data_IF_131785159192
#
_entry.id   IF_131785159192
#
_cell.length_a   1.000
_cell.length_b   1.000
_cell.length_c   1.000
_cell.angle_alpha   90.00
_cell.angle_beta   90.00
_cell.angle_gamma   90.00
#
_symmetry.space_group_name_H-M   'P 1'
#
loop_
_entity.id
_entity.type
_entity.pdbx_description
1 polymer ?
#
# COMPACT_ATOMS: atom_id res chain seq x y z
N UNK A 1 -13.43 -21.95 -15.18
CA UNK A 1 -15.20 -21.82 -15.26
C UNK A 1 -15.41 -20.31 -15.97
N UNK A 2 -16.76 -20.51 -16.62
CA UNK A 2 -17.09 -19.46 -17.13
C UNK A 2 -17.94 -18.49 -16.05
N UNK A 3 -17.92 -18.52 -14.84
CA UNK A 3 -18.61 -17.89 -13.52
C UNK A 3 -17.35 -17.93 -12.56
N UNK A 4 -17.20 -16.47 -11.69
CA UNK A 4 -16.79 -16.32 -10.53
C UNK A 4 -16.91 -17.33 -9.65
N UNK A 5 -16.51 -17.71 -8.86
CA UNK A 5 -16.29 -18.72 -7.46
C UNK A 5 -16.80 -17.69 -6.35
N UNK A 6 -18.06 -17.93 -6.08
CA UNK A 6 -18.31 -16.92 -4.79
C UNK A 6 -18.18 -17.84 -3.52
N UNK A 7 -17.24 -16.77 -2.67
CA UNK A 7 -17.26 -17.73 -1.06
C UNK A 7 -18.58 -17.55 -0.20
N UNK A 8 -18.68 -18.44 0.12
CA UNK A 8 -19.80 -18.59 1.75
C UNK A 8 -19.08 -18.25 3.02
N UNK A 9 -18.35 -18.95 2.94
CA UNK A 9 -17.72 -18.96 4.37
C UNK A 9 -16.26 -19.23 4.60
N UNK A 10 -15.36 -18.94 5.30
CA UNK A 10 -14.30 -19.05 5.35
C UNK A 10 -13.76 -19.71 7.20
N UNK A 11 -13.01 -20.56 7.16
CA UNK A 11 -12.04 -20.99 8.70
C UNK A 11 -11.12 -21.21 8.63
N UNK A 12 -9.97 -20.86 9.64
CA UNK A 12 -8.88 -20.81 9.21
C UNK A 12 -8.16 -20.44 7.69
N UNK A 13 -7.71 -21.85 7.48
CA UNK A 13 -7.12 -21.56 5.69
C UNK A 13 -8.26 -21.84 4.91
N UNK A 14 -9.06 -22.20 5.18
CA UNK A 14 -9.62 -22.49 4.48
C UNK A 14 -11.39 -21.81 4.01
N UNK A 15 -11.66 -21.51 2.52
CA UNK A 15 -12.87 -20.95 2.04
C UNK A 15 -13.99 -22.13 1.64
N UNK A 16 -14.46 -21.93 1.74
CA UNK A 16 -16.07 -22.72 1.17
C UNK A 16 -16.95 -21.69 0.25
N UNK A 17 -17.23 -22.56 -1.07
CA UNK A 17 -17.85 -21.61 -1.82
C UNK A 17 -19.49 -22.31 -1.51
N UNK A 18 -20.15 -20.99 -2.37
CA UNK A 18 -21.94 -21.14 -2.36
C UNK A 18 -22.10 -22.76 -2.68
N UNK A 19 -21.77 -23.52 -3.23
CA UNK A 19 -21.54 -25.31 -3.85
C UNK A 19 -21.35 -25.81 -2.97
N UNK A 20 -20.42 -25.67 -2.04
CA UNK A 20 -20.35 -26.48 -0.49
C UNK A 20 -18.63 -27.26 -0.89
N UNK A 21 -18.38 -26.57 -1.97
CA UNK A 21 -17.04 -26.96 -2.31
C UNK A 21 -15.39 -26.21 -1.40
N UNK A 22 -14.69 -27.17 -0.62
CA UNK A 22 -13.79 -26.06 0.31
C UNK A 22 -12.62 -26.01 -0.76
N UNK A 23 -11.77 -25.08 -0.83
CA UNK A 23 -10.95 -24.95 -0.98
C UNK A 23 -9.67 -24.27 -0.18
N UNK A 24 -8.56 -24.84 -0.31
CA UNK A 24 -7.44 -23.55 0.83
C UNK A 24 -7.09 -22.28 -0.16
N UNK A 25 -7.52 -21.19 1.18
CA UNK A 25 -6.94 -20.07 0.27
C UNK A 25 -5.78 -19.81 0.69
N UNK A 26 -4.81 -19.28 -0.36
CA UNK A 26 -3.42 -18.94 -0.48
C UNK A 26 -3.72 -17.59 -0.61
N UNK A 27 -4.48 -17.24 -1.66
CA UNK A 27 -4.21 -15.64 -0.96
C UNK A 27 -4.45 -14.82 -0.16
N UNK A 28 -5.61 -15.23 1.40
CA UNK A 28 -5.50 -14.85 2.69
C UNK A 28 -6.03 -13.30 2.31
N UNK A 29 -7.08 -13.07 1.55
CA UNK A 29 -7.66 -11.82 1.34
C UNK A 29 -6.33 -10.34 1.16
N UNK A 30 -5.55 -11.64 0.19
CA UNK A 30 -4.07 -10.04 -0.34
C UNK A 30 -3.17 -10.12 0.95
N UNK A 31 -2.91 -11.33 1.41
CA UNK A 31 -2.20 -11.74 2.84
C UNK A 31 -2.32 -10.58 4.02
N UNK A 32 -3.85 -10.07 4.08
CA UNK A 32 -4.33 -9.46 5.25
C UNK A 32 -4.31 -9.68 6.36
N UNK A 33 -5.02 -11.63 6.01
CA UNK A 33 -5.70 -12.49 7.35
C UNK A 33 -4.61 -13.38 7.58
N UNK A 34 -3.77 -12.69 8.51
CA UNK A 34 -2.56 -13.25 9.25
C UNK A 34 -3.02 -14.56 10.17
N UNK A 35 -3.92 -14.35 10.90
CA UNK A 35 -4.76 -15.31 11.57
C UNK A 35 -5.58 -16.30 11.00
N UNK A 36 -5.69 -16.11 9.26
CA UNK A 36 -6.66 -17.07 8.97
C UNK A 36 -8.33 -16.24 9.26
N UNK A 37 -9.17 -17.18 7.98
CA UNK A 37 -10.50 -16.85 8.11
C UNK A 37 -11.17 -17.50 9.88
N UNK A 38 -12.33 -16.05 10.21
CA UNK A 38 -12.87 -16.15 11.56
C UNK A 38 -11.64 -16.55 12.50
N UNK A 39 -10.83 -15.97 12.84
CA UNK A 39 -10.23 -16.72 14.04
C UNK A 39 -10.82 -15.94 15.12
N UNK A 40 -11.37 -17.41 16.31
CA UNK A 40 -12.43 -17.25 17.26
C UNK A 40 -12.22 -15.97 18.09
N UNK A 41 -10.48 -16.22 18.67
CA UNK A 41 -10.84 -14.32 19.50
C UNK A 41 -11.06 -13.07 18.81
N UNK A 42 -10.46 -12.79 17.47
CA UNK A 42 -10.96 -11.70 16.98
C UNK A 42 -12.30 -11.52 16.64
N UNK A 43 -12.54 -12.56 16.01
CA UNK A 43 -14.48 -12.85 16.32
C UNK A 43 -15.33 -12.43 17.48
N UNK A 44 -15.30 -13.05 18.83
CA UNK A 44 -14.79 -12.56 19.55
C UNK A 44 -15.03 -11.17 20.20
N UNK A 45 -13.66 -10.67 19.80
CA UNK A 45 -13.33 -9.24 20.51
C UNK A 45 -13.88 -7.99 19.21
N UNK A 46 -14.14 -8.73 18.36
CA UNK A 46 -15.33 -7.85 17.49
C UNK A 46 -16.46 -7.90 17.81
N UNK A 47 -17.20 -8.83 18.30
CA UNK A 47 -18.49 -8.70 18.78
C UNK A 47 -18.93 -7.93 19.67
N UNK A 48 -17.75 -8.48 20.63
CA UNK A 48 -17.81 -7.56 22.46
C UNK A 48 -18.22 -5.89 21.70
N UNK A 49 -17.15 -5.57 20.79
CA UNK A 49 -17.07 -3.83 19.99
C UNK A 49 -18.14 -3.91 19.53
N UNK A 50 -18.81 -4.49 18.66
CA UNK A 50 -19.97 -4.02 17.83
C UNK A 50 -20.89 -3.42 19.18
N UNK A 51 -21.43 -4.22 20.19
CA UNK A 51 -22.65 -4.02 21.53
C UNK A 51 -22.05 -2.63 21.62
N UNK A 52 -21.23 -1.86 21.86
CA UNK A 52 -20.49 -0.83 22.25
C UNK A 52 -20.56 0.36 20.88
N UNK A 53 -20.85 -0.19 19.79
CA UNK A 53 -20.64 0.36 18.45
C UNK A 53 -19.51 0.59 18.23
N UNK A 54 -19.08 0.72 16.83
CA UNK A 54 -18.62 0.41 15.78
C UNK A 54 -17.71 2.15 15.12
N UNK A 55 -18.49 2.84 14.92
CA UNK A 55 -17.66 4.28 14.00
C UNK A 55 -18.30 5.11 14.96
N UNK A 56 -16.89 6.14 15.38
CA UNK A 56 -17.73 7.60 16.77
C UNK A 56 -16.65 8.50 15.82
N UNK A 57 -17.13 9.93 16.27
CA UNK A 57 -16.43 10.75 16.14
C UNK A 57 -15.33 11.62 16.97
N UNK A 58 -15.52 10.46 18.11
CA UNK A 58 -14.38 11.08 18.98
C UNK A 58 -13.63 9.40 19.12
N UNK A 59 -12.31 10.50 19.31
CA UNK A 59 -10.98 8.53 19.97
C UNK A 59 -11.70 8.18 20.54
N UNK A 60 -11.69 6.40 20.81
CA UNK A 60 -11.49 5.70 21.12
C UNK A 60 -10.78 4.87 22.48
N UNK A 61 -11.01 4.50 23.37
CA UNK A 61 -10.17 3.76 24.14
C UNK A 61 -9.15 2.70 23.67
N UNK A 62 -9.41 1.77 22.51
CA UNK A 62 -9.03 1.05 21.64
C UNK A 62 -7.94 1.75 20.77
N UNK A 63 -7.85 2.90 20.50
CA UNK A 63 -7.44 3.60 19.35
C UNK A 63 -6.26 4.12 20.00
N UNK A 64 -6.45 4.45 21.18
CA UNK A 64 -5.63 4.94 22.34
C UNK A 64 -4.27 3.79 22.76
N UNK A 65 -4.96 2.54 23.13
CA UNK A 65 -4.23 1.16 23.62
C UNK A 65 -3.68 0.72 21.82
N UNK A 66 -4.06 0.93 20.95
CA UNK A 66 -3.34 -0.12 19.97
C UNK A 66 -2.62 1.22 19.51
N UNK A 67 -2.79 2.54 19.67
CA UNK A 67 -1.40 3.18 19.30
C UNK A 67 -0.53 2.94 19.80
N UNK A 68 -0.28 3.02 21.22
CA UNK A 68 0.56 2.78 22.11
C UNK A 68 1.19 1.29 21.88
N UNK A 69 0.71 0.63 21.70
CA UNK A 69 0.82 -0.55 21.40
C UNK A 69 2.01 -0.69 20.27
N UNK A 70 1.57 -0.27 19.46
CA UNK A 70 2.79 -0.13 18.26
C UNK A 70 3.65 0.68 18.13
N UNK A 71 3.48 1.69 18.98
CA UNK A 71 4.52 2.93 19.24
C UNK A 71 5.54 2.28 20.00
N UNK A 72 5.00 1.73 20.69
CA UNK A 72 6.51 0.68 21.95
C UNK A 72 7.22 -0.16 21.05
N UNK A 73 6.67 -0.77 20.13
CA UNK A 73 7.26 -1.68 19.13
C UNK A 73 7.71 -0.77 17.80
N UNK A 74 8.09 0.30 17.73
CA UNK A 74 8.77 1.28 16.40
C UNK A 74 9.26 2.71 17.40
N UNK A 75 10.44 2.45 17.96
CA UNK A 75 10.61 3.69 19.03
C UNK A 75 11.35 4.79 18.08
N UNK A 76 10.91 5.02 16.85
CA UNK A 76 11.74 5.77 16.06
C UNK A 76 10.07 7.07 15.65
N UNK A 77 9.01 6.44 16.29
CA UNK A 77 7.81 7.04 15.70
C UNK A 77 7.13 7.07 17.31
N UNK A 78 7.05 8.78 16.83
CA UNK A 78 6.20 9.09 18.19
C UNK A 78 4.54 9.41 18.45
N UNK A 79 4.23 9.65 17.22
CA UNK A 79 2.81 9.82 17.15
C UNK A 79 2.63 8.68 15.66
N UNK A 80 1.20 8.54 15.31
CA UNK A 80 0.32 7.83 14.72
C UNK A 80 -1.09 7.85 14.51
N UNK A 81 -1.34 7.92 12.93
CA UNK A 81 -2.41 8.33 12.60
C UNK A 81 -3.27 7.11 11.97
N UNK A 82 -4.48 6.76 12.43
CA UNK A 82 -4.98 5.39 11.72
C UNK A 82 -5.91 6.07 10.45
N UNK A 83 -6.13 5.08 9.45
CA UNK A 83 -7.04 5.36 8.45
C UNK A 83 -7.68 4.16 7.99
N UNK A 84 -8.48 3.80 6.82
CA UNK A 84 -8.58 2.45 6.36
C UNK A 84 -8.23 1.78 5.38
N UNK A 85 -7.23 2.01 4.50
CA UNK A 85 -6.48 1.51 3.84
C UNK A 85 -4.61 1.39 3.53
N UNK A 86 -4.53 1.32 2.54
CA UNK A 86 -3.01 1.27 2.36
C UNK A 86 -3.05 2.42 1.67
N UNK A 87 -4.21 2.64 0.20
CA UNK A 87 -3.91 3.46 -0.29
C UNK A 87 -4.06 4.84 0.57
N UNK A 88 -5.18 5.12 1.44
CA UNK A 88 -5.16 6.17 1.95
C UNK A 88 -3.79 6.77 3.40
N UNK A 89 -3.43 5.36 3.81
CA UNK A 89 -1.88 5.83 4.59
C UNK A 89 -0.86 6.53 3.61
N UNK A 90 -0.63 5.57 2.39
CA UNK A 90 -0.01 6.21 1.38
C UNK A 90 -0.19 7.80 0.71
N UNK A 91 -1.52 7.97 0.47
CA UNK A 91 -1.82 9.19 0.12
C UNK A 91 -1.72 10.30 1.19
N UNK A 92 -1.81 10.31 2.75
CA UNK A 92 -1.59 11.05 3.50
C UNK A 92 -0.10 10.85 3.83
N UNK A 93 0.21 9.79 3.83
CA UNK A 93 2.57 9.94 3.90
C UNK A 93 2.84 11.28 2.69
N UNK A 94 2.27 11.17 1.16
CA UNK A 94 2.47 11.79 0.75
C UNK A 94 2.32 13.09 0.59
N UNK A 95 1.04 13.42 1.22
CA UNK A 95 0.73 14.98 1.39
C UNK A 95 1.17 15.61 2.34
N UNK A 96 1.57 14.88 3.65
CA UNK A 96 2.26 15.36 4.45
C UNK A 96 3.64 15.46 4.28
N UNK A 97 4.05 14.63 3.34
CA UNK A 97 5.88 15.21 2.67
C UNK A 97 5.83 16.42 2.03
N UNK A 98 4.73 16.27 1.26
CA UNK A 98 4.88 17.90 0.14
C UNK A 98 4.42 18.86 1.19
N UNK A 99 3.72 18.76 2.03
CA UNK A 99 3.02 19.86 3.44
C UNK A 99 4.52 20.29 4.13
N UNK A 100 5.25 19.30 4.79
CA UNK A 100 6.20 19.38 5.65
C UNK A 100 7.43 20.34 4.79
N UNK A 101 7.98 19.65 3.50
CA UNK A 101 8.86 20.11 2.53
C UNK A 101 8.67 21.66 1.34
N UNK A 102 7.53 21.63 1.49
CA UNK A 102 7.03 22.88 0.50
C UNK A 102 7.12 22.31 -0.84
N UNK A 103 7.46 21.22 -1.08
CA UNK A 103 8.32 20.44 -2.30
C UNK A 103 7.35 19.67 -3.56
N UNK A 104 7.05 19.73 -4.72
CA UNK A 104 6.21 19.22 -4.86
C UNK A 104 6.02 17.41 -5.66
N UNK A 105 7.65 17.33 -6.00
CA UNK A 105 7.70 15.58 -6.56
C UNK A 105 7.94 14.69 -5.09
N UNK A 106 7.59 13.46 -6.26
CA UNK A 106 8.24 12.12 -5.11
C UNK A 106 8.60 11.37 -6.30
N UNK A 107 9.15 10.40 -6.02
CA UNK A 107 10.20 9.46 -6.24
C UNK A 107 9.46 7.69 -5.35
N UNK A 108 9.29 7.31 -6.66
CA UNK A 108 8.79 6.00 -6.70
C UNK A 108 9.89 4.83 -7.26
N UNK A 109 9.81 3.47 -6.79
CA UNK A 109 9.74 2.63 -7.72
C UNK A 109 9.37 2.40 -8.87
N UNK A 110 9.99 1.57 -9.59
CA UNK A 110 9.33 1.07 -11.17
C UNK A 110 8.32 -0.14 -10.58
N UNK A 111 7.20 -0.57 -11.11
CA UNK A 111 6.80 -1.86 -10.91
C UNK A 111 6.22 -1.61 -9.20
N UNK A 112 6.82 -1.43 -8.39
CA UNK A 112 6.04 -1.30 -6.99
C UNK A 112 4.86 -0.84 -7.04
N UNK A 113 3.59 -1.24 -6.44
CA UNK A 113 2.49 -1.02 -5.88
C UNK A 113 2.36 -0.35 -3.96
N UNK A 114 1.49 0.79 -4.73
CA UNK A 114 1.27 0.92 -3.44
C UNK A 114 0.03 1.98 -2.79
N UNK A 115 -1.03 0.82 -3.62
CA UNK A 115 -2.20 1.60 -3.64
C UNK A 115 -2.70 2.29 -4.92
N UNK A 116 -3.90 3.37 -4.83
CA UNK A 116 -4.80 2.97 -6.17
C UNK A 116 -4.61 4.87 -6.14
N UNK A 117 -3.60 5.78 -5.39
CA UNK A 117 -3.41 7.01 -5.68
C UNK A 117 -2.77 7.29 -7.32
N UNK A 118 -2.97 8.16 -8.05
CA UNK A 118 -2.47 8.54 -8.82
C UNK A 118 -1.14 8.98 -9.11
N UNK A 119 -0.41 9.31 -8.24
CA UNK A 119 0.24 9.63 -7.96
C UNK A 119 1.86 8.72 -7.49
N UNK A 120 0.86 7.36 -7.05
CA UNK A 120 1.56 6.43 -6.13
C UNK A 120 1.63 4.95 -7.09
N UNK A 121 0.47 5.10 -8.23
CA UNK A 121 0.36 4.09 -9.13
C UNK A 121 1.42 4.31 -10.85
N UNK A 122 2.17 5.54 -10.69
CA UNK A 122 2.61 5.95 -11.64
C UNK A 122 3.52 4.53 -11.72
N UNK A 123 4.42 4.28 -13.36
CA UNK A 123 4.82 2.91 -13.29
C UNK A 123 4.83 2.09 -12.61
N UNK A 124 3.36 1.61 -12.57
CA UNK A 124 3.92 0.28 -11.41
C UNK A 124 3.10 -0.65 -12.34
N UNK A 125 2.80 -0.56 -13.97
CA UNK A 125 2.45 -1.81 -14.90
C UNK A 125 3.09 -1.25 -15.98
N UNK A 126 4.77 -1.00 -15.88
CA UNK A 126 5.32 -0.12 -17.27
C UNK A 126 6.00 -1.68 -17.91
N UNK A 127 5.74 -1.39 -18.98
CA UNK A 127 6.74 -2.86 -19.96
C UNK A 127 7.59 -2.65 -20.62
N UNK A 128 8.80 -2.82 -21.29
CA UNK A 128 9.86 -2.67 -22.22
C UNK A 128 9.59 -1.65 -22.96
N UNK A 129 8.19 -1.86 -23.58
CA UNK A 129 7.65 -0.59 -24.82
C UNK A 129 7.45 0.17 -24.33
N UNK A 130 7.32 1.28 -22.52
CA UNK A 130 7.42 2.49 -22.58
C UNK A 130 8.01 3.20 -21.50
N UNK A 131 8.72 1.88 -20.40
CA UNK A 131 9.52 2.35 -19.20
C UNK A 131 10.50 3.28 -19.40
N UNK A 132 11.23 3.93 -20.33
CA UNK A 132 11.87 4.30 -21.17
C UNK A 132 12.89 3.67 -20.97
N UNK A 133 14.51 4.82 -21.18
CA UNK A 133 15.68 4.11 -21.87
C UNK A 133 16.39 3.68 -20.65
N UNK A 134 17.41 2.48 -20.33
CA UNK A 134 18.26 2.60 -19.11
C UNK A 134 18.78 3.50 -18.64
N UNK A 135 18.50 3.52 -17.24
CA UNK A 135 19.16 5.23 -16.31
C UNK A 135 18.32 5.96 -16.66
N UNK A 136 17.58 6.13 -17.53
CA UNK A 136 16.00 7.06 -17.51
C UNK A 136 15.07 6.44 -17.74
N UNK A 137 14.01 6.37 -16.42
CA UNK A 137 13.14 5.65 -16.14
C UNK A 137 11.86 6.58 -16.60
N UNK A 138 10.92 6.35 -17.30
CA UNK A 138 9.77 6.92 -17.42
C UNK A 138 8.44 6.82 -16.78
N UNK A 139 7.76 7.96 -16.60
CA UNK A 139 6.93 8.29 -15.76
C UNK A 139 5.72 7.63 -16.82
N UNK A 140 4.98 6.15 -16.21
CA UNK A 140 4.10 6.03 -17.56
C UNK A 140 2.41 5.79 -16.40
N UNK A 141 1.63 6.57 -17.38
CA UNK A 141 -0.12 6.09 -16.62
C UNK A 141 -0.17 4.91 -16.46
N UNK A 142 -1.05 4.24 -15.44
CA UNK A 142 -1.32 2.96 -15.29
C UNK A 142 -2.60 2.74 -16.13
N UNK A 143 -3.46 4.00 -16.06
CA UNK A 143 -4.67 3.69 -17.15
C UNK A 143 -4.89 5.35 -17.93
N UNK A 144 -6.19 5.36 -18.84
CA UNK A 144 -6.51 6.19 -19.60
C UNK A 144 -6.66 7.39 -18.86
N UNK A 145 -6.52 8.65 -19.15
CA UNK A 145 -6.98 9.79 -18.34
C UNK A 145 -6.45 10.03 -16.52
N UNK A 146 -4.77 9.16 -16.70
CA UNK A 146 -4.28 10.07 -15.34
C UNK A 146 -3.84 10.92 -15.47
N UNK A 147 -4.03 11.97 -14.47
CA UNK A 147 -3.69 13.50 -14.71
C UNK A 147 -2.44 13.68 -15.26
N UNK A 148 -1.87 14.68 -16.13
CA UNK A 148 -0.89 14.80 -16.70
C UNK A 148 0.20 15.64 -15.32
N UNK A 149 -0.27 15.97 -14.71
CA UNK A 149 0.24 16.16 -13.13
C UNK A 149 0.83 15.29 -12.44
N UNK A 150 0.03 14.40 -12.38
CA UNK A 150 0.87 12.85 -11.79
C UNK A 150 1.82 12.48 -12.49
N UNK A 151 2.14 12.40 -13.56
CA UNK A 151 3.43 12.14 -14.26
C UNK A 151 4.51 13.04 -14.38
N UNK A 152 4.16 14.40 -14.45
CA UNK A 152 5.33 15.70 -14.23
C UNK A 152 5.68 15.16 -12.69
N UNK A 153 5.00 15.52 -11.79
CA UNK A 153 5.67 14.92 -10.05
C UNK A 153 6.07 14.00 -9.89
N UNK A 154 5.69 12.96 -10.37
CA UNK A 154 6.11 11.71 -10.13
C UNK A 154 7.24 10.90 -10.72
N UNK A 155 8.71 11.06 -9.97
CA UNK A 155 10.11 10.60 -10.54
C UNK A 155 9.88 9.02 -10.55
N UNK A 156 10.33 8.61 -11.51
CA UNK A 156 10.43 6.36 -11.44
C UNK A 156 11.95 6.31 -11.27
N UNK A 157 12.29 5.54 -9.98
CA UNK A 157 13.82 5.05 -9.89
C UNK A 157 13.83 3.55 -9.93
N UNK A 158 14.26 3.48 -10.98
CA UNK A 158 15.18 1.64 -11.04
C UNK A 158 15.07 0.81 -10.03
N UNK A 159 14.73 -0.17 -9.74
CA UNK A 159 14.87 -1.55 -8.86
C UNK A 159 16.15 -2.48 -9.00
N UNK A 160 16.41 -2.04 -7.46
CA UNK A 160 17.64 -2.57 -7.35
C UNK A 160 19.05 -1.99 -7.94
N UNK A 161 18.53 -0.67 -8.93
CA UNK A 161 20.10 -0.17 -9.30
C UNK A 161 20.56 0.89 -8.76
N UNK A 162 21.02 0.53 -7.15
CA UNK A 162 21.39 2.33 -6.61
C UNK A 162 22.04 3.13 -6.83
N UNK A 163 22.98 2.83 -7.79
CA UNK A 163 23.93 4.05 -8.44
C UNK A 163 23.10 5.05 -9.06
N UNK A 164 22.21 4.42 -10.16
CA UNK A 164 21.46 5.22 -11.25
C UNK A 164 20.55 5.96 -10.64
N UNK A 165 19.82 5.12 -8.99
CA UNK A 165 18.43 5.76 -8.37
C UNK A 165 18.83 7.01 -7.84
N UNK A 166 20.27 7.10 -7.34
CA UNK A 166 21.11 8.11 -6.50
C UNK A 166 21.53 9.26 -7.26
N UNK A 167 21.84 8.94 -8.19
CA UNK A 167 21.88 9.95 -9.39
C UNK A 167 20.71 10.33 -10.01
N UNK A 168 19.61 10.22 -10.12
CA UNK A 168 18.17 10.79 -10.54
C UNK A 168 17.92 11.23 -8.89
N UNK A 169 18.03 11.00 -7.85
CA UNK A 169 17.38 11.63 -7.07
C UNK A 169 17.90 12.97 -6.42
N UNK A 170 19.83 13.07 -6.69
CA UNK A 170 20.61 13.78 -6.60
C UNK A 170 20.03 14.89 -7.89
N UNK A 171 19.54 15.26 -9.11
CA UNK A 171 19.08 15.77 -10.44
C UNK A 171 17.95 16.39 -9.55
N UNK A 172 16.98 15.82 -8.42
CA UNK A 172 15.93 15.80 -8.32
C UNK A 172 15.75 16.74 -6.91
N UNK A 173 17.18 16.83 -6.33
CA UNK A 173 16.60 17.12 -4.45
C UNK A 173 16.33 18.26 -3.98
N UNK A 174 16.17 19.39 -5.11
CA UNK A 174 15.59 20.65 -4.77
C UNK A 174 14.11 20.41 -4.77
N UNK A 175 13.46 19.68 -5.42
CA UNK A 175 11.94 19.57 -5.60
C UNK A 175 11.27 18.87 -5.44
N UNK A 176 12.05 17.35 -4.26
CA UNK A 176 11.82 16.25 -4.20
C UNK A 176 11.02 16.47 -2.58
N UNK A 177 10.31 16.31 -2.37
CA UNK A 177 9.27 15.83 -1.26
C UNK A 177 9.85 14.64 -0.40
N UNK A 178 9.91 13.26 -1.08
CA UNK A 178 10.45 12.32 -0.45
C UNK A 178 10.17 11.16 -1.32
N UNK A 179 11.38 9.61 -0.87
CA UNK A 179 11.01 8.71 -1.54
C UNK A 179 9.94 7.46 -1.24
N UNK A 180 9.12 7.03 -1.96
CA UNK A 180 8.14 6.07 -1.43
C UNK A 180 8.88 4.72 -2.11
N UNK A 181 9.33 3.84 -0.86
CA UNK A 181 10.08 2.58 -1.21
C UNK A 181 9.39 1.71 -0.33
N UNK A 182 9.10 0.60 -1.23
CA UNK A 182 8.70 -0.87 -0.77
C UNK A 182 9.78 -1.80 -0.72
N UNK A 183 10.00 -2.30 0.49
CA UNK A 183 11.50 -2.70 0.30
C UNK A 183 11.78 -4.09 0.24
N UNK A 184 10.56 -4.54 -0.51
CA UNK A 184 10.21 -5.99 -0.70
C UNK A 184 9.04 -6.38 -1.60
N UNK A 185 8.84 -5.83 -2.81
CA UNK A 185 8.22 -5.40 -3.87
C UNK A 185 7.35 -6.83 -4.18
N UNK A 186 6.30 -6.95 -3.96
CA UNK A 186 5.76 -7.96 -4.50
C UNK A 186 4.90 -8.61 -5.72
N UNK A 187 5.39 -7.42 -7.08
CA UNK A 187 5.15 -7.40 -8.04
C UNK A 187 6.27 -7.62 -8.92
N UNK A 188 7.72 -7.22 -8.16
CA UNK A 188 8.92 -7.70 -9.02
C UNK A 188 9.29 -8.81 -8.59
N UNK A 189 8.70 -9.77 -7.69
CA UNK A 189 8.73 -11.35 -7.44
C UNK A 189 9.31 -10.94 -6.18
N UNK A 190 8.90 -10.61 -4.99
CA UNK A 190 9.88 -10.54 -3.49
C UNK A 190 10.83 -10.35 -3.43
N UNK A 191 11.64 -9.69 -4.24
CA UNK A 191 13.28 -9.80 -4.07
C UNK A 191 13.51 -8.68 -3.34
N UNK A 192 14.25 -8.59 -2.35
CA UNK A 192 15.12 -7.31 -1.55
C UNK A 192 15.59 -6.74 -1.85
#
# INVERSE_FOLDING_TARGET
KPHPVYAAYGKGCQVTDIEGVRRIDFSNNMASLIHGHAHPTVVEAVSAQLTKGSAFALATEQEVVYAEHLLSRNPHFEKIRFVNSGTEAVMACLKASRAYTGRPKIAKVEGAYHGLYDYAEVSQTSTPDNWGEPGHPRSVAVSHGTPQAALDDVIVIPFNDVSTALGILDEHKRDLACVLIDPMPHRVGLVP
#
